data_IF_110132305237
#
_entry.id   IF_110132305237
#
_cell.length_a   1.000
_cell.length_b   1.000
_cell.length_c   1.000
_cell.angle_alpha   90.00
_cell.angle_beta   90.00
_cell.angle_gamma   90.00
#
_symmetry.space_group_name_H-M   'P 1'
#
loop_
_entity.id
_entity.type
_entity.pdbx_description
1 polymer ?
#
# COMPACT_ATOMS: atom_id res chain seq x y z
N UNK A 1 22.17 -5.06 -0.07
CA UNK A 1 21.99 -3.98 1.37
C UNK A 1 22.69 -4.34 2.47
N UNK A 2 23.45 -3.92 3.47
CA UNK A 2 24.02 -4.06 4.63
C UNK A 2 22.98 -3.75 5.53
N UNK A 3 22.83 -5.04 6.80
CA UNK A 3 21.91 -4.66 7.63
C UNK A 3 21.92 -2.93 8.54
N UNK A 4 23.24 -2.87 8.66
CA UNK A 4 23.67 -1.61 9.71
C UNK A 4 23.04 -0.24 8.36
N UNK A 5 23.01 0.00 7.50
CA UNK A 5 22.69 0.89 6.90
C UNK A 5 21.44 0.86 7.09
N UNK A 6 20.56 -0.29 6.80
CA UNK A 6 19.10 -0.32 6.99
C UNK A 6 18.89 0.45 8.73
N UNK A 7 19.54 0.05 9.74
CA UNK A 7 19.41 0.58 11.14
C UNK A 7 19.60 1.54 11.59
N UNK A 8 21.12 1.77 11.01
CA UNK A 8 21.13 3.85 10.74
C UNK A 8 19.91 4.37 10.30
N UNK A 9 19.30 4.35 9.19
CA UNK A 9 18.46 4.88 8.69
C UNK A 9 17.31 5.09 9.49
N UNK A 10 16.52 3.85 9.87
CA UNK A 10 15.87 3.75 10.51
C UNK A 10 15.51 4.69 12.30
N UNK A 11 16.86 4.55 12.74
CA UNK A 11 17.35 5.02 14.39
C UNK A 11 17.41 6.42 13.57
N UNK A 12 18.19 7.18 12.77
CA UNK A 12 18.04 8.25 12.49
C UNK A 12 16.78 9.19 12.15
N UNK A 13 16.12 8.44 11.15
CA UNK A 13 14.51 9.00 10.97
C UNK A 13 13.85 8.89 12.56
N UNK A 14 13.66 7.88 13.39
CA UNK A 14 12.60 7.99 14.24
C UNK A 14 13.27 8.63 15.15
N UNK A 15 14.57 9.16 15.24
CA UNK A 15 15.02 10.33 16.31
C UNK A 15 14.38 11.56 16.03
N UNK A 16 14.46 11.59 14.66
CA UNK A 16 14.10 13.09 14.06
C UNK A 16 12.61 13.06 14.29
N UNK A 17 11.42 12.02 13.84
CA UNK A 17 10.54 12.15 14.13
C UNK A 17 10.06 12.59 15.26
N UNK A 18 11.00 11.84 16.67
CA UNK A 18 10.14 11.87 17.98
C UNK A 18 11.12 13.25 18.50
N UNK A 19 11.55 13.80 18.24
CA UNK A 19 12.18 15.00 18.54
C UNK A 19 11.30 16.33 19.14
N UNK A 20 11.16 16.63 20.16
CA UNK A 20 10.39 17.36 20.97
C UNK A 20 8.77 17.04 20.44
N UNK A 21 8.63 15.62 20.52
CA UNK A 21 7.23 15.62 19.91
C UNK A 21 6.57 14.50 21.78
N UNK A 22 5.30 14.59 21.70
CA UNK A 22 4.48 13.74 22.72
C UNK A 22 4.29 12.59 22.09
N UNK A 23 5.37 11.48 22.06
CA UNK A 23 5.35 9.89 21.38
C UNK A 23 4.92 10.43 19.37
N UNK A 24 4.33 8.99 19.19
CA UNK A 24 4.76 8.64 18.31
C UNK A 24 3.36 9.45 17.37
N UNK A 25 2.19 9.50 17.94
CA UNK A 25 1.10 9.79 17.32
C UNK A 25 1.39 11.79 16.70
N UNK A 26 2.20 11.85 17.79
CA UNK A 26 2.44 13.42 17.68
C UNK A 26 3.32 13.48 16.43
N UNK A 27 4.32 12.49 16.31
CA UNK A 27 5.36 12.10 15.14
C UNK A 27 5.00 12.19 14.07
N UNK A 28 4.04 11.59 13.67
CA UNK A 28 2.85 10.94 12.50
C UNK A 28 2.74 12.25 11.80
N UNK A 29 1.97 12.67 12.66
CA UNK A 29 1.19 14.01 12.15
C UNK A 29 2.04 15.30 11.10
N UNK A 30 1.19 15.34 10.01
CA UNK A 30 1.76 15.92 8.85
C UNK A 30 2.76 15.36 7.96
N UNK A 31 3.84 13.91 8.79
CA UNK A 31 4.82 13.35 8.04
C UNK A 31 4.78 11.78 8.14
N UNK A 32 3.54 11.33 7.60
CA UNK A 32 3.12 9.91 7.55
C UNK A 32 4.40 9.31 6.44
N UNK A 33 4.87 9.79 5.64
CA UNK A 33 5.93 8.80 4.23
C UNK A 33 7.05 8.76 5.49
N UNK A 34 7.49 9.81 6.17
CA UNK A 34 8.62 9.28 6.48
C UNK A 34 8.70 8.06 8.11
N UNK A 35 7.39 8.79 8.43
CA UNK A 35 6.48 7.59 9.72
C UNK A 35 6.52 6.36 9.23
N UNK A 36 6.25 5.94 7.64
CA UNK A 36 6.04 4.75 7.08
C UNK A 36 7.23 4.19 6.83
N UNK A 37 8.48 5.12 6.55
CA UNK A 37 9.59 4.20 6.29
C UNK A 37 10.18 3.56 7.89
N UNK A 38 9.77 4.56 8.65
CA UNK A 38 10.23 3.94 10.31
C UNK A 38 9.75 2.60 10.72
N UNK A 39 8.22 2.35 9.86
CA UNK A 39 7.60 1.37 10.54
C UNK A 39 7.84 -0.02 9.78
N UNK A 40 8.25 0.32 8.35
CA UNK A 40 8.52 -0.61 7.48
C UNK A 40 10.16 -1.03 7.92
N UNK A 41 10.88 -0.19 8.01
CA UNK A 41 11.80 -0.53 8.33
C UNK A 41 12.15 -1.51 9.55
N UNK A 42 11.77 -1.11 10.72
CA UNK A 42 11.27 -1.80 12.55
C UNK A 42 10.68 -2.91 11.77
N UNK A 43 9.69 -3.47 11.02
CA UNK A 43 9.18 -4.70 10.49
C UNK A 43 10.53 -5.76 9.60
N UNK A 44 11.21 -4.88 9.43
CA UNK A 44 12.05 -5.17 7.98
C UNK A 44 13.93 -5.97 9.07
N UNK A 45 13.59 -5.33 10.47
CA UNK A 45 14.69 -6.05 11.07
C UNK A 45 14.02 -6.47 12.43
N UNK A 46 12.69 -6.73 12.22
CA UNK A 46 12.19 -7.91 13.21
C UNK A 46 11.54 -7.15 14.79
N UNK A 47 11.53 -5.90 14.70
CA UNK A 47 10.94 -5.01 15.52
C UNK A 47 9.30 -5.20 15.32
N UNK A 48 8.70 -6.52 15.55
CA UNK A 48 7.27 -6.66 15.04
C UNK A 48 6.17 -5.42 16.35
N UNK A 49 6.78 -5.79 17.64
CA UNK A 49 5.98 -4.29 18.20
C UNK A 49 6.05 -2.67 18.01
N UNK A 50 7.29 -2.57 18.15
CA UNK A 50 7.89 -1.18 17.53
C UNK A 50 7.19 -0.78 16.06
N UNK A 51 7.50 -1.60 14.79
CA UNK A 51 6.57 -1.74 13.72
C UNK A 51 4.82 -1.22 14.00
N UNK A 52 4.84 -1.96 14.87
CA UNK A 52 3.05 -2.18 15.27
C UNK A 52 2.66 -0.76 15.64
N UNK A 53 3.24 -0.45 16.66
CA UNK A 53 3.16 1.03 17.15
C UNK A 53 2.97 2.19 16.09
N UNK A 54 4.10 1.90 15.17
CA UNK A 54 4.21 3.03 14.06
C UNK A 54 3.31 3.39 13.13
N UNK A 55 2.78 1.83 12.73
CA UNK A 55 1.72 1.38 11.65
C UNK A 55 0.32 2.21 12.75
N UNK A 56 0.24 1.51 13.53
CA UNK A 56 -1.39 1.99 14.38
C UNK A 56 -1.51 3.88 14.29
N UNK A 57 -0.58 4.26 14.60
CA UNK A 57 -0.64 5.73 14.40
C UNK A 57 -0.70 6.46 13.07
N UNK A 58 -0.33 5.41 12.02
CA UNK A 58 -0.31 5.88 10.57
C UNK A 58 -1.55 5.56 9.93
N UNK A 59 -2.64 4.36 10.39
CA UNK A 59 -3.63 4.28 10.39
C UNK A 59 -4.87 5.64 10.92
N UNK A 60 -4.11 6.06 11.88
CA UNK A 60 -5.24 6.61 12.21
C UNK A 60 -4.46 8.21 10.88
N UNK A 61 -3.43 8.63 11.36
CA UNK A 61 -3.13 9.89 10.08
C UNK A 61 -2.87 9.44 8.35
N UNK A 62 -3.06 8.53 8.09
CA UNK A 62 -3.00 8.47 6.41
C UNK A 62 -4.40 9.30 6.00
N UNK A 63 -5.56 8.89 6.64
CA UNK A 63 -6.91 9.45 5.82
C UNK A 63 -7.18 10.64 5.86
N UNK A 64 -6.45 11.77 7.11
CA UNK A 64 -6.16 13.03 7.33
C UNK A 64 -5.30 13.31 6.40
N UNK A 65 -4.26 13.09 6.42
CA UNK A 65 -3.19 13.35 5.14
C UNK A 65 -3.96 13.53 3.81
N UNK A 66 -4.70 12.56 3.58
CA UNK A 66 -4.98 11.93 2.33
C UNK A 66 -6.20 12.99 1.54
N UNK A 67 -7.09 13.53 3.25
CA UNK A 67 -8.28 14.09 2.54
C UNK A 67 -7.88 15.51 2.94
N UNK A 68 -6.82 16.01 3.38
CA UNK A 68 -6.73 17.44 3.15
C UNK A 68 -5.52 17.53 1.78
N UNK A 69 -5.22 16.67 1.47
CA UNK A 69 -4.43 16.74 -0.07
C UNK A 69 -5.83 16.65 -1.26
N UNK A 70 -6.54 15.91 -0.66
CA UNK A 70 -7.86 15.90 -1.82
C UNK A 70 -8.69 16.81 -1.31
N UNK A 71 -8.93 17.80 -0.58
CA UNK A 71 -9.50 19.12 -0.61
C UNK A 71 -8.68 20.47 -1.37
N UNK A 72 -7.68 20.33 -1.18
CA UNK A 72 -6.52 21.00 -1.75
C UNK A 72 -6.61 20.90 -2.89
N UNK A 73 -6.82 19.95 -3.55
CA UNK A 73 -6.40 19.71 -5.16
C UNK A 73 -7.79 19.39 -6.10
N UNK A 74 -8.82 19.49 -5.10
CA UNK A 74 -10.24 18.87 -6.23
C UNK A 74 -11.52 20.18 -5.35
N UNK A 75 -11.23 20.27 -4.62
CA UNK A 75 -12.49 21.06 -4.19
C UNK A 75 -12.34 22.61 -4.66
N UNK A 76 -11.23 23.59 -5.27
CA UNK A 76 -11.12 24.51 -5.59
C UNK A 76 -10.80 24.45 -7.04
N UNK A 77 -10.31 23.30 -7.60
CA UNK A 77 -10.40 22.83 -9.34
C UNK A 77 -10.46 21.72 -9.57
N UNK A 78 -11.82 21.53 -9.62
CA UNK A 78 -12.40 19.84 -9.98
C UNK A 78 -11.62 19.36 -11.64
N UNK A 79 -11.43 19.67 -11.93
CA UNK A 79 -10.76 19.74 -12.86
C UNK A 79 -9.66 19.65 -13.57
N UNK A 80 -8.49 19.48 -12.38
CA UNK A 80 -7.66 19.10 -12.40
C UNK A 80 -6.89 18.00 -12.81
N UNK A 81 -5.75 17.58 -13.51
CA UNK A 81 -5.15 16.11 -13.72
C UNK A 81 -6.17 15.19 -13.14
N UNK A 82 -5.76 13.81 -13.34
CA UNK A 82 -6.43 12.47 -12.28
C UNK A 82 -5.29 12.42 -11.90
N UNK A 83 -3.68 12.56 -11.76
CA UNK A 83 -2.42 12.87 -11.66
C UNK A 83 -2.02 14.01 -10.99
N UNK A 84 -1.25 14.50 -9.55
CA UNK A 84 -1.04 13.40 -8.15
C UNK A 84 -2.05 13.19 -7.33
N UNK A 85 -3.30 14.15 -7.04
CA UNK A 85 -3.71 13.57 -6.35
C UNK A 85 -3.72 12.95 -4.72
N UNK A 86 -4.38 12.56 -4.02
CA UNK A 86 -4.47 11.69 -2.78
C UNK A 86 -4.22 10.18 -2.52
N UNK A 87 -4.04 9.95 -4.23
CA UNK A 87 -4.32 8.31 -4.33
C UNK A 87 -3.65 7.16 -3.98
N UNK A 88 -2.33 7.87 -3.90
CA UNK A 88 -1.24 6.57 -3.54
C UNK A 88 -1.51 7.10 -2.01
N UNK A 89 -1.48 8.60 -1.06
CA UNK A 89 -1.85 7.97 0.76
C UNK A 89 -3.18 7.46 0.83
N UNK A 90 -3.80 7.02 -0.12
CA UNK A 90 -4.88 6.21 0.26
C UNK A 90 -4.62 5.15 -0.34
N UNK A 91 -3.60 4.58 -1.18
CA UNK A 91 -3.10 3.15 -0.99
C UNK A 91 -2.31 2.74 0.66
N UNK A 92 -1.65 4.02 0.84
CA UNK A 92 -0.52 3.96 2.19
C UNK A 92 -1.41 3.71 3.44
N UNK A 93 -2.82 4.45 3.38
CA UNK A 93 -3.53 4.37 4.45
C UNK A 93 -4.16 2.36 4.56
N UNK A 94 -4.15 2.41 3.38
CA UNK A 94 -4.61 0.29 2.97
C UNK A 94 -3.72 -0.09 3.66
N UNK A 95 -2.23 -0.13 3.29
CA UNK A 95 -0.96 -0.65 3.73
C UNK A 95 -0.53 -0.62 5.23
N UNK A 96 -0.66 0.58 5.76
CA UNK A 96 -0.81 0.76 7.12
C UNK A 96 -1.77 -0.07 7.98
N UNK A 97 -3.15 -0.36 7.79
CA UNK A 97 -3.61 -0.73 8.66
C UNK A 97 -3.67 -2.55 8.69
N UNK A 98 -3.36 -2.89 7.54
CA UNK A 98 -2.61 -4.67 7.17
C UNK A 98 -1.72 -4.65 7.86
N UNK A 99 -1.12 -3.80 7.71
CA UNK A 99 0.17 -4.24 8.56
C UNK A 99 0.56 -4.07 10.14
N UNK A 100 -0.44 -3.07 10.50
CA UNK A 100 -1.02 -3.27 11.72
C UNK A 100 -1.71 -4.25 12.22
N UNK A 101 -2.11 -5.13 11.40
CA UNK A 101 -3.60 -6.34 12.14
C UNK A 101 -4.39 -5.72 12.67
N UNK A 102 -4.85 -4.59 11.54
CA UNK A 102 -6.16 -4.34 12.25
C UNK A 102 -7.43 -4.42 10.93
N UNK A 103 -8.54 -4.01 11.18
CA UNK A 103 -9.44 -3.75 10.45
C UNK A 103 -9.58 -3.03 9.44
N UNK A 104 -9.15 -3.52 8.20
CA UNK A 104 -9.19 -2.79 6.57
C UNK A 104 -10.09 -2.29 6.33
N UNK A 105 -11.31 -2.52 6.71
CA UNK A 105 -12.58 -2.44 6.22
C UNK A 105 -13.09 -0.67 6.27
N UNK A 106 -12.43 -0.22 7.85
CA UNK A 106 -13.23 1.32 7.49
C UNK A 106 -12.20 1.82 6.74
N UNK A 107 -11.09 1.89 6.46
CA UNK A 107 -10.09 2.57 5.58
C UNK A 107 -10.56 2.16 3.98
N UNK A 108 -10.53 0.54 3.94
CA UNK A 108 -11.32 0.44 2.33
C UNK A 108 -12.33 1.33 2.07
N UNK A 109 -13.57 1.13 2.95
CA UNK A 109 -14.66 2.04 2.56
C UNK A 109 -14.11 3.73 2.64
N UNK A 110 -13.75 4.25 3.45
CA UNK A 110 -13.17 5.71 2.92
C UNK A 110 -12.49 5.85 1.45
N UNK A 111 -11.74 4.77 1.45
CA UNK A 111 -10.89 4.89 -0.04
C UNK A 111 -11.70 4.84 -1.23
N UNK A 112 -12.90 3.90 -1.12
CA UNK A 112 -13.77 3.41 -1.95
C UNK A 112 -14.85 4.62 -2.05
N UNK A 113 -15.35 5.41 -1.12
CA UNK A 113 -15.86 6.25 -0.95
C UNK A 113 -15.45 7.80 -1.69
N UNK A 114 -13.94 7.81 -1.45
CA UNK A 114 -13.27 8.94 -2.54
C UNK A 114 -13.38 8.17 -3.96
N UNK A 115 -12.65 7.19 -3.84
CA UNK A 115 -12.57 7.31 -5.36
C UNK A 115 -13.28 6.57 -6.70
N UNK A 116 -14.68 6.49 -5.88
CA UNK A 116 -16.19 6.76 -6.56
C UNK A 116 -17.12 7.55 -6.66
N UNK A 117 -16.27 9.11 -6.27
CA UNK A 117 -17.07 9.71 -6.28
C UNK A 117 -17.41 10.89 -7.55
N UNK A 118 -18.59 11.44 -8.36
CA UNK A 118 -19.09 11.11 -9.44
C UNK A 118 -17.97 12.16 -10.45
N UNK A 119 -17.48 13.53 -10.12
CA UNK A 119 -16.62 13.85 -10.46
C UNK A 119 -15.14 13.17 -11.28
N UNK A 120 -14.76 12.17 -10.06
CA UNK A 120 -13.77 11.16 -10.20
C UNK A 120 -13.24 11.00 -11.61
N UNK A 121 -14.63 10.68 -12.56
CA UNK A 121 -14.81 10.05 -13.57
C UNK A 121 -14.34 10.89 -15.05
N UNK A 122 -14.87 12.61 -14.06
CA UNK A 122 -14.33 13.68 -14.72
C UNK A 122 -13.85 14.23 -15.04
N UNK A 123 -12.19 13.70 -14.00
CA UNK A 123 -10.83 14.60 -14.34
C UNK A 123 -10.11 14.16 -15.72
N UNK A 124 -9.33 15.43 -15.59
CA UNK A 124 -8.60 15.18 -16.77
C UNK A 124 -7.79 14.44 -16.97
N UNK A 125 -7.17 13.68 -18.09
CA UNK A 125 -6.62 12.30 -18.07
C UNK A 125 -6.39 11.07 -17.23
N UNK A 126 -7.93 10.84 -17.15
CA UNK A 126 -8.64 9.95 -15.93
C UNK A 126 -7.90 8.84 -16.31
N UNK A 127 -7.98 8.65 -17.55
CA UNK A 127 -7.29 7.40 -18.36
C UNK A 127 -5.87 7.07 -18.05
N UNK A 128 -4.89 7.98 -17.35
CA UNK A 128 -3.67 7.35 -17.16
C UNK A 128 -3.58 7.85 -15.71
N UNK A 129 -4.39 7.82 -15.33
CA UNK A 129 -4.68 7.41 -13.90
C UNK A 129 -4.65 5.66 -13.19
N UNK A 130 -4.22 5.50 -13.16
CA UNK A 130 -4.28 4.12 -13.04
C UNK A 130 -4.36 3.81 -11.33
N UNK A 131 -3.55 4.82 -10.34
CA UNK A 131 -3.55 4.61 -8.82
C UNK A 131 -5.27 4.90 -8.60
N UNK A 132 -5.83 5.49 -8.73
CA UNK A 132 -6.85 5.73 -8.61
C UNK A 132 -7.87 4.73 -8.76
N UNK A 133 -7.55 3.72 -9.87
CA UNK A 133 -8.49 2.55 -10.66
C UNK A 133 -7.81 1.59 -9.66
N UNK A 134 -6.42 1.42 -9.25
CA UNK A 134 -5.89 0.47 -8.12
C UNK A 134 -6.91 0.72 -7.06
N UNK A 135 -6.89 1.86 -6.45
CA UNK A 135 -7.08 1.99 -4.98
C UNK A 135 -9.03 1.56 -4.79
N UNK A 136 -9.77 2.25 -6.87
CA UNK A 136 -10.77 1.42 -6.49
C UNK A 136 -11.62 0.02 -6.50
N UNK A 137 -10.34 -0.17 -6.91
CA UNK A 137 -10.00 -1.76 -7.33
C UNK A 137 -10.25 -3.07 -5.62
N UNK A 138 -9.18 -2.51 -5.59
CA UNK A 138 -7.86 -2.93 -4.14
C UNK A 138 -9.65 -2.88 -2.98
N UNK A 139 -9.97 -1.42 -2.89
CA UNK A 139 -10.73 -0.99 -1.90
C UNK A 139 -12.10 -1.95 -2.12
N UNK A 140 -12.81 -2.20 -3.06
CA UNK A 140 -13.88 -2.92 -3.68
C UNK A 140 -13.65 -4.24 -3.53
N UNK A 141 -12.88 -4.65 -3.94
CA UNK A 141 -12.31 -6.54 -3.18
C UNK A 141 -12.25 -6.57 -1.71
N UNK A 142 -11.49 -6.01 -1.45
CA UNK A 142 -11.44 -5.91 0.30
C UNK A 142 -13.01 -5.68 1.04
N UNK A 143 -13.87 -4.74 0.25
CA UNK A 143 -14.84 -4.64 0.59
C UNK A 143 -16.01 -6.11 0.56
N UNK A 144 -15.64 -6.76 -0.71
CA UNK A 144 -16.84 -7.78 -1.35
C UNK A 144 -18.07 -7.28 -1.86
N UNK A 145 -17.51 -6.20 -2.73
CA UNK A 145 -18.51 -5.12 -3.23
C UNK A 145 -18.86 -5.55 -5.24
N UNK A 146 -20.36 -5.60 -4.81
CA UNK A 146 -20.62 -6.04 -6.22
C UNK A 146 -20.28 -5.54 -7.67
N UNK A 147 -19.06 -4.37 -7.41
CA UNK A 147 -18.95 -3.63 -9.12
C UNK A 147 -17.32 -4.11 -8.97
N UNK A 148 -16.49 -5.02 -8.01
CA UNK A 148 -15.41 -5.13 -8.02
C UNK A 148 -14.30 -5.35 -9.45
N UNK A 149 -15.23 -6.97 -9.77
CA UNK A 149 -14.71 -7.20 -11.45
C UNK A 149 -14.79 -5.97 -12.12
N UNK A 150 -16.04 -5.19 -12.40
CA UNK A 150 -15.93 -4.12 -13.38
C UNK A 150 -14.62 -3.01 -13.37
N UNK A 151 -14.95 -2.57 -11.87
CA UNK A 151 -12.98 -1.63 -11.34
C UNK A 151 -11.86 -2.24 -11.66
N UNK A 152 -11.90 -3.53 -11.49
CA UNK A 152 -10.84 -4.02 -12.01
C UNK A 152 -10.14 -4.12 -13.45
N UNK A 153 -11.70 -4.64 -14.15
CA UNK A 153 -11.49 -4.27 -15.60
C UNK A 153 -11.05 -3.11 -16.15
N UNK A 154 -11.36 -1.83 -15.34
CA UNK A 154 -11.11 -0.81 -16.09
C UNK A 154 -9.52 -0.32 -15.62
N UNK A 155 -9.35 -0.84 -15.12
CA UNK A 155 -7.77 -0.77 -14.46
C UNK A 155 -6.83 -1.45 -15.23
N UNK A 156 -7.29 -2.75 -15.86
CA UNK A 156 -6.55 -3.71 -16.86
C UNK A 156 -6.90 -3.13 -18.20
N UNK A 157 -7.72 -2.60 -18.76
CA UNK A 157 -7.99 -1.72 -19.73
C UNK A 157 -7.19 -0.68 -19.72
N UNK A 158 -6.68 0.25 -18.69
CA UNK A 158 -6.38 1.69 -18.67
C UNK A 158 -5.05 0.72 -18.72
N UNK A 159 -4.34 -0.06 -18.10
CA UNK A 159 -3.15 -0.45 -18.12
C UNK A 159 -2.44 -1.12 -19.53
N UNK A 160 -3.22 -1.52 -20.31
CA UNK A 160 -3.47 -2.04 -21.16
C UNK A 160 -2.84 -0.98 -21.86
N UNK A 161 -3.88 -0.10 -22.74
CA UNK A 161 -4.20 1.09 -23.60
C UNK A 161 -3.06 2.13 -23.36
N UNK A 162 -2.82 2.41 -22.25
CA UNK A 162 -1.96 3.86 -21.64
C UNK A 162 -1.03 3.86 -20.24
N UNK A 163 -0.68 2.42 -20.29
CA UNK A 163 0.54 2.26 -18.94
C UNK A 163 1.89 2.28 -19.96
N UNK A 164 2.49 2.76 -18.95
CA UNK A 164 4.08 2.38 -19.61
C UNK A 164 4.31 1.11 -19.60
N UNK A 165 6.17 0.92 -19.52
CA UNK A 165 6.39 -0.32 -19.48
C UNK A 165 6.24 -0.66 -17.54
N UNK A 166 7.04 0.58 -17.15
CA UNK A 166 6.68 0.66 -15.46
C UNK A 166 5.16 0.65 -14.73
N UNK A 167 4.36 0.96 -15.60
CA UNK A 167 2.74 1.02 -15.05
C UNK A 167 2.26 -0.32 -15.36
N UNK A 168 2.81 -1.28 -16.73
CA UNK A 168 2.75 -2.24 -16.80
C UNK A 168 3.02 -3.70 -15.95
N UNK A 169 4.02 -3.26 -15.63
CA UNK A 169 5.10 -4.42 -14.29
C UNK A 169 4.42 -4.10 -13.26
N UNK A 170 4.21 -3.05 -12.48
CA UNK A 170 3.42 -2.51 -11.50
C UNK A 170 1.96 -3.11 -11.20
N UNK A 171 1.28 -2.72 -11.89
CA UNK A 171 -0.29 -2.57 -11.91
C UNK A 171 -0.82 -4.49 -12.59
N UNK A 172 -0.20 -4.70 -13.38
CA UNK A 172 -0.21 -6.37 -13.90
C UNK A 172 -0.27 -7.09 -12.77
N UNK A 173 0.69 -6.86 -11.85
CA UNK A 173 1.04 -8.28 -10.68
C UNK A 173 -0.42 -7.48 -9.47
N UNK A 174 -0.49 -6.20 -9.45
CA UNK A 174 -1.98 -5.65 -9.04
C UNK A 174 -3.26 -6.73 -9.66
N UNK A 175 -3.60 -6.50 -10.85
CA UNK A 175 -4.19 -6.77 -10.95
C UNK A 175 -4.55 -8.36 -11.29
N UNK A 176 -3.42 -9.56 -11.24
CA UNK A 176 -3.33 -10.45 -11.33
C UNK A 176 -3.49 -10.88 -9.79
N UNK A 177 -2.95 -10.42 -8.83
CA UNK A 177 -3.40 -10.13 -7.35
C UNK A 177 -5.20 -10.41 -6.84
N UNK A 178 -5.61 -9.01 -7.09
CA UNK A 178 -6.77 -8.80 -6.73
C UNK A 178 -7.89 -9.92 -7.73
N UNK A 179 -7.63 -10.32 -9.40
CA UNK A 179 -8.22 -11.83 -9.85
C UNK A 179 -8.18 -12.80 -8.69
N UNK A 180 -6.91 -12.92 -8.16
CA UNK A 180 -6.75 -14.06 -7.82
C UNK A 180 -7.14 -14.10 -5.98
N UNK A 181 -7.44 -12.45 -5.49
CA UNK A 181 -8.75 -12.96 -4.48
C UNK A 181 -10.02 -13.47 -4.83
N UNK A 182 -10.57 -12.34 -6.16
CA UNK A 182 -12.10 -12.57 -5.95
C UNK A 182 -12.38 -14.08 -6.67
N UNK A 183 -11.30 -14.96 -7.09
CA UNK A 183 -11.50 -16.41 -7.61
C UNK A 183 -11.15 -16.78 -6.51
N UNK A 184 -10.61 -16.63 -5.55
CA UNK A 184 -10.47 -18.01 -4.21
C UNK A 184 -9.22 -18.20 -5.11
N UNK A 185 -7.87 -17.86 -5.89
CA UNK A 185 -7.30 -18.93 -6.31
C UNK A 185 -5.76 -18.25 -5.95
N UNK A 186 -5.29 -19.26 -5.11
CA UNK A 186 -3.94 -19.10 -4.27
C UNK A 186 -3.17 -18.68 -5.28
N UNK A 187 -3.00 -20.01 -6.40
CA UNK A 187 -1.45 -19.58 -7.50
C UNK A 187 -1.62 -17.93 -8.27
N UNK A 188 -2.77 -17.54 -8.42
CA UNK A 188 -2.74 -15.90 -9.15
C UNK A 188 -2.69 -14.87 -7.89
N UNK A 189 -2.99 -15.18 -6.75
CA UNK A 189 -2.52 -14.37 -5.71
C UNK A 189 -1.14 -14.55 -5.20
N UNK A 190 -0.39 -15.57 -5.34
CA UNK A 190 1.23 -15.95 -5.58
C UNK A 190 1.98 -15.25 -6.71
N UNK A 191 1.26 -15.44 -7.65
CA UNK A 191 1.78 -14.75 -9.13
C UNK A 191 1.86 -13.37 -9.03
N UNK A 192 0.49 -12.75 -8.52
CA UNK A 192 0.60 -11.40 -8.11
C UNK A 192 1.69 -11.12 -7.18
N UNK A 193 1.89 -11.66 -5.91
CA UNK A 193 2.59 -11.27 -5.07
C UNK A 193 4.21 -11.14 -5.64
N UNK A 194 4.68 -12.06 -6.62
CA UNK A 194 5.88 -12.76 -7.37
C UNK A 194 6.21 -11.74 -8.60
N UNK A 195 5.34 -10.97 -9.16
CA UNK A 195 5.22 -10.15 -10.00
C UNK A 195 5.53 -8.56 -9.54
N UNK A 196 5.00 -8.58 -7.78
CA UNK A 196 5.36 -6.66 -7.45
C UNK A 196 6.75 -6.96 -6.50
N UNK A 197 7.21 -8.13 -6.38
CA UNK A 197 8.53 -8.85 -6.20
C UNK A 197 9.72 -8.17 -7.42
N UNK A 198 9.09 -9.18 -8.73
CA UNK A 198 10.00 -8.60 -9.70
C UNK A 198 9.90 -7.13 -10.25
N UNK A 199 8.94 -6.78 -9.96
CA UNK A 199 8.91 -5.43 -10.12
C UNK A 199 9.37 -4.11 -9.02
N UNK A 200 9.58 -4.42 -7.87
CA UNK A 200 10.24 -4.06 -6.99
C UNK A 200 12.19 -3.80 -7.12
N UNK A 201 12.59 -5.52 -7.66
CA UNK A 201 13.77 -5.42 -8.39
C UNK A 201 14.39 -5.00 -8.84
N UNK A 202 13.39 -4.53 -9.83
CA UNK A 202 13.62 -4.28 -11.34
C UNK A 202 13.86 -2.50 -11.18
N UNK A 203 13.07 -1.86 -10.27
CA UNK A 203 12.45 -0.43 -10.67
C UNK A 203 13.40 0.02 -8.93
N UNK A 204 12.77 -0.50 -8.10
CA UNK A 204 12.75 0.20 -6.57
C UNK A 204 14.28 -0.26 -5.93
N UNK A 205 14.78 -1.60 -6.17
CA UNK A 205 15.69 -2.42 -5.39
C UNK A 205 17.12 -1.65 -6.17
N UNK A 206 16.95 -0.54 -7.24
CA UNK A 206 18.56 -0.05 -7.55
C UNK A 206 18.50 1.31 -7.79
N UNK A 207 17.70 1.69 -7.64
CA UNK A 207 16.98 3.00 -8.28
C UNK A 207 18.05 4.06 -7.28
N UNK A 208 18.40 5.22 -8.18
CA UNK A 208 19.74 5.76 -7.64
C UNK A 208 19.20 6.40 -6.30
N UNK A 209 17.60 7.13 -6.06
CA UNK A 209 17.23 7.65 -5.29
C UNK A 209 16.26 7.10 -4.37
N UNK A 210 16.60 5.91 -4.19
CA UNK A 210 15.62 5.15 -3.11
C UNK A 210 16.47 4.87 -1.61
N UNK A 211 15.96 5.63 -0.84
CA UNK A 211 16.44 4.97 0.48
C UNK A 211 16.25 3.80 0.87
N UNK A 212 17.06 3.34 1.96
CA UNK A 212 17.78 2.08 2.25
C UNK A 212 16.16 0.98 2.59
N UNK A 213 15.31 1.70 3.43
CA UNK A 213 14.04 1.12 3.65
C UNK A 213 13.45 0.52 2.42
N UNK A 214 13.05 1.58 1.36
CA UNK A 214 12.81 1.42 0.24
C UNK A 214 13.76 0.47 -0.77
N UNK A 215 15.04 0.14 -0.26
CA UNK A 215 15.27 -0.83 -1.14
C UNK A 215 15.40 -2.06 -0.93
N UNK A 216 15.31 -2.29 0.65
CA UNK A 216 15.18 -3.51 1.77
C UNK A 216 13.69 -3.88 1.30
N UNK A 217 12.50 -3.56 1.69
CA UNK A 217 11.03 -3.85 1.62
C UNK A 217 10.52 -3.86 0.49
N UNK A 218 9.93 -4.65 -0.13
CA UNK A 218 8.58 -4.54 -1.07
C UNK A 218 7.64 -4.09 -0.49
N UNK A 219 7.75 -3.19 -0.09
CA UNK A 219 6.30 -2.63 0.30
C UNK A 219 4.94 -3.32 -0.65
N UNK A 220 4.96 -2.75 -1.73
CA UNK A 220 3.68 -3.15 -2.48
C UNK A 220 3.64 -4.85 -2.10
N UNK A 221 4.48 -5.76 -2.18
CA UNK A 221 4.20 -7.05 -2.26
C UNK A 221 4.01 -7.63 -0.77
N UNK A 222 4.53 -6.42 -0.02
CA UNK A 222 4.43 -7.07 1.59
C UNK A 222 2.89 -6.50 2.02
N UNK A 223 2.52 -5.52 1.97
CA UNK A 223 0.97 -5.33 2.37
C UNK A 223 -0.12 -6.28 1.40
N UNK A 224 0.44 -6.90 0.35
CA UNK A 224 -0.63 -8.11 -0.30
C UNK A 224 -0.33 -9.25 -0.04
N UNK A 225 0.67 -10.04 0.76
CA UNK A 225 0.47 -11.04 1.48
C UNK A 225 0.39 -10.55 2.89
N UNK A 226 0.22 -9.74 3.08
CA UNK A 226 -0.39 -9.63 4.67
C UNK A 226 -1.99 -9.53 4.34
N UNK A 227 -2.51 -9.04 3.32
CA UNK A 227 -3.89 -9.28 2.49
C UNK A 227 -4.23 -10.63 2.47
N UNK A 228 -3.82 -11.40 1.70
CA UNK A 228 -3.63 -12.73 1.17
C UNK A 228 -3.18 -13.34 2.50
N UNK A 229 -3.02 -13.47 3.78
CA UNK A 229 -3.13 -14.03 4.99
C UNK A 229 -4.71 -13.64 5.27
N UNK A 230 -4.73 -12.44 5.59
CA UNK A 230 -6.06 -12.17 6.16
C UNK A 230 -7.28 -12.45 5.68
N UNK A 231 -7.23 -13.27 4.25
CA UNK A 231 -8.35 -13.79 3.27
C UNK A 231 -7.98 -15.20 3.87
N UNK A 232 -7.52 -15.74 4.76
CA UNK A 232 -7.55 -17.01 5.15
C UNK A 232 -6.72 -17.91 3.92
N UNK A 233 -5.98 -17.16 3.15
CA UNK A 233 -4.91 -18.08 2.17
C UNK A 233 -3.47 -18.37 2.71
N UNK A 234 -2.90 -19.38 3.08
CA UNK A 234 -2.27 -19.93 3.77
C UNK A 234 -1.12 -20.05 2.51
N UNK A 235 -0.33 -18.64 2.34
CA UNK A 235 0.77 -18.76 1.87
C UNK A 235 2.02 -17.61 2.28
N UNK A 236 3.04 -18.57 1.89
CA UNK A 236 4.82 -18.30 2.43
C UNK A 236 5.20 -17.44 1.60
N UNK A 237 6.22 -16.40 1.29
CA UNK A 237 6.76 -16.19 0.64
C UNK A 237 8.19 -16.11 0.90
N UNK A 238 9.21 -17.23 0.73
CA UNK A 238 10.65 -16.80 1.06
C UNK A 238 11.47 -16.00 -0.27
N UNK A 239 11.41 -14.94 0.20
CA UNK A 239 12.17 -13.72 -0.22
C UNK A 239 12.71 -12.08 0.26
N UNK A 240 14.16 -11.98 0.26
CA UNK A 240 14.74 -11.27 0.93
C UNK A 240 14.11 -9.80 1.59
N UNK A 241 13.27 -9.56 0.55
CA UNK A 241 12.66 -8.17 0.16
C UNK A 241 10.95 -8.30 1.31
N UNK A 242 11.09 -9.59 1.40
CA UNK A 242 9.56 -9.96 2.29
C UNK A 242 10.07 -10.07 3.86
N UNK A 243 9.68 -9.08 5.12
CA UNK A 243 9.82 -9.13 6.52
C UNK A 243 9.63 -10.63 6.41
N UNK A 244 10.49 -11.16 7.59
CA UNK A 244 10.34 -12.62 8.01
C UNK A 244 9.09 -12.74 8.83
N UNK A 245 8.76 -11.45 9.44
CA UNK A 245 7.58 -11.70 10.12
C UNK A 245 6.40 -12.00 9.69
N UNK A 246 6.23 -11.46 8.21
CA UNK A 246 5.42 -11.73 7.40
C UNK A 246 4.83 -13.06 7.21
N UNK A 247 5.40 -13.89 7.28
CA UNK A 247 5.58 -15.47 7.28
C UNK A 247 5.49 -16.12 8.75
N UNK A 248 5.36 -15.38 9.40
CA UNK A 248 5.14 -15.76 11.06
C UNK A 248 3.73 -16.08 11.13
N UNK A 249 2.80 -17.38 11.63
CA UNK A 249 1.59 -17.11 11.64
C UNK A 249 0.95 -16.29 13.67
N UNK A 250 2.65 -16.18 14.08
CA UNK A 250 2.44 -15.76 15.66
C UNK A 250 2.25 -14.23 15.09
N UNK A 251 2.68 -13.64 14.43
CA UNK A 251 2.83 -12.13 13.83
C UNK A 251 1.64 -11.96 13.16
N UNK A 252 0.98 -12.50 11.76
CA UNK A 252 0.55 -12.15 11.13
C UNK A 252 -0.26 -13.60 10.80
N UNK A 253 -1.26 -14.20 11.46
CA UNK A 253 -1.92 -15.13 11.22
C UNK A 253 -2.72 -15.14 10.31
N UNK A 254 -3.13 -16.39 9.24
CA UNK A 254 -3.59 -17.33 8.39
C UNK A 254 -5.50 -17.20 8.65
N UNK A 255 -5.87 -16.20 8.82
CA UNK A 255 -7.32 -16.27 8.88
C UNK A 255 -8.12 -15.11 8.61
N UNK A 256 -9.52 -16.23 7.48
CA UNK A 256 -10.41 -15.19 7.32
C UNK A 256 -11.17 -14.18 8.22
N UNK A 257 -10.80 -12.89 9.07
CA UNK A 257 -11.84 -12.42 9.74
C UNK A 257 -13.53 -12.78 9.01
N UNK A 258 -14.15 -12.70 9.88
CA UNK A 258 -15.73 -12.81 9.71
C UNK A 258 -16.41 -11.95 10.20
#
# INVERSE_FOLDING_TARGET
>A
MSSNELSELVESERERLLDGKDGIDAAVVTRPTRAQTVAVGLLALDDVDGASDWFRALVEEWPIYANSKWESKYEEEPRSPASPGPWSDYINGIFAVLLARQNVEDIADTVYARTTEPFVDELDKREFAHRIDLARSLSSAILDNDSDEQHLDTLEQYVVEHGSDWDRARYSAYIQFIQGLLNDSKSDILAGIEGLLDFHQTHVANARDADAVQKAVALDATAMLALARREGMAITVDHEAIPAPLNNDEYYPVRKEK
#
